data_IF_877120207299
#
_entry.id   IF_877120207299
#
_cell.length_a   1.000
_cell.length_b   1.000
_cell.length_c   1.000
_cell.angle_alpha   90.00
_cell.angle_beta   90.00
_cell.angle_gamma   90.00
#
_symmetry.space_group_name_H-M   'P 1'
#
loop_
_entity.id
_entity.type
_entity.pdbx_description
1 polymer ?
#
# COMPACT_ATOMS: atom_id res chain seq x y z
N UNK A 1 9.42 27.08 4.29
CA UNK A 1 9.75 28.72 4.94
C UNK A 1 11.14 28.96 4.69
N UNK A 2 11.97 27.92 4.36
CA UNK A 2 13.65 28.10 3.72
C UNK A 2 13.84 29.05 2.79
N UNK A 3 12.47 28.65 1.93
CA UNK A 3 12.87 29.08 0.38
C UNK A 3 11.58 30.44 0.24
N UNK A 4 11.26 31.10 0.92
CA UNK A 4 10.56 32.36 1.38
C UNK A 4 9.21 32.10 0.53
N UNK A 5 9.08 30.53 -0.14
CA UNK A 5 7.52 30.25 -0.99
C UNK A 5 6.21 30.70 -0.19
N UNK A 6 5.71 30.59 1.08
CA UNK A 6 4.82 30.73 2.39
C UNK A 6 5.58 31.51 3.70
N UNK A 7 4.90 32.56 4.01
CA UNK A 7 4.95 33.03 5.42
C UNK A 7 4.06 32.35 6.45
N UNK A 8 4.32 32.00 7.53
CA UNK A 8 3.37 31.36 8.93
C UNK A 8 2.11 31.63 9.12
N UNK A 9 2.15 32.90 8.60
CA UNK A 9 0.50 33.90 8.64
C UNK A 9 0.05 33.31 7.64
N UNK A 10 0.45 33.36 6.39
CA UNK A 10 -0.32 32.56 5.20
C UNK A 10 -0.73 31.56 5.35
N UNK A 11 -0.35 30.30 5.87
CA UNK A 11 -0.44 28.97 6.27
C UNK A 11 -2.01 29.34 7.29
N UNK A 12 -1.29 30.18 8.72
CA UNK A 12 -2.85 29.92 9.61
C UNK A 12 -3.78 30.70 9.16
N UNK A 13 -3.60 31.21 7.61
CA UNK A 13 -5.02 32.18 7.63
C UNK A 13 -6.14 30.90 6.86
N UNK A 14 -5.30 29.85 6.77
CA UNK A 14 -7.12 28.56 6.09
C UNK A 14 -7.16 28.14 7.59
N UNK A 15 -7.90 27.32 7.30
CA UNK A 15 -8.92 26.13 8.46
C UNK A 15 -8.43 25.10 8.45
N UNK A 16 -7.40 24.32 9.40
CA UNK A 16 -7.10 22.91 8.76
C UNK A 16 -8.18 21.98 9.95
N UNK A 17 -8.83 22.07 10.14
CA UNK A 17 -10.20 20.94 10.97
C UNK A 17 -10.41 22.38 12.34
N UNK A 18 -11.56 21.13 13.00
CA UNK A 18 -12.29 21.84 13.94
C UNK A 18 -11.81 21.25 15.62
N UNK A 19 -11.03 20.44 15.18
CA UNK A 19 -10.37 19.22 16.33
C UNK A 19 -8.87 19.29 16.15
N UNK A 20 -8.22 19.55 16.73
CA UNK A 20 -6.78 19.13 17.07
C UNK A 20 -6.73 17.19 17.25
N UNK A 21 -7.61 16.64 17.90
CA UNK A 21 -8.06 15.18 17.93
C UNK A 21 -8.55 14.78 16.62
N UNK A 22 -9.17 15.18 15.84
CA UNK A 22 -9.81 14.43 15.19
C UNK A 22 -8.70 15.46 13.79
N UNK A 23 -8.90 14.49 12.94
CA UNK A 23 -8.46 14.77 11.61
C UNK A 23 -9.86 14.92 10.38
N UNK A 24 -9.92 16.39 9.99
CA UNK A 24 -10.91 16.51 8.93
C UNK A 24 -10.26 16.76 7.53
N UNK A 25 -10.18 15.46 7.00
CA UNK A 25 -8.99 14.90 5.46
C UNK A 25 -10.14 15.98 4.64
N UNK A 26 -10.92 16.24 4.65
CA UNK A 26 -11.96 16.91 3.48
C UNK A 26 -11.58 18.64 3.30
N UNK A 27 -11.22 19.33 4.42
CA UNK A 27 -10.55 20.38 4.95
C UNK A 27 -9.40 20.63 4.56
N UNK A 28 -8.84 19.84 5.09
CA UNK A 28 -7.42 19.61 4.49
C UNK A 28 -7.19 19.27 2.61
N UNK A 29 -7.08 18.41 2.49
CA UNK A 29 -7.60 18.44 1.04
C UNK A 29 -7.88 19.40 0.41
N UNK A 30 -9.21 19.82 0.30
CA UNK A 30 -8.97 21.31 0.05
C UNK A 30 -8.08 22.62 -0.19
N UNK A 31 -8.00 22.78 1.22
CA UNK A 31 -6.75 23.71 1.77
C UNK A 31 -5.16 23.61 1.45
N UNK A 32 -4.66 22.40 1.57
CA UNK A 32 -3.75 22.11 1.32
C UNK A 32 -3.03 22.60 -0.23
N UNK A 33 -3.68 22.42 -1.64
CA UNK A 33 -3.99 22.51 -2.62
C UNK A 33 -4.13 23.98 -3.07
N UNK A 34 -4.81 25.17 -2.38
CA UNK A 34 -4.82 26.36 -2.49
C UNK A 34 -3.65 26.82 -1.68
N UNK A 35 -2.76 26.23 -0.69
CA UNK A 35 -1.89 26.43 -0.48
C UNK A 35 -0.23 26.18 -1.10
N UNK A 36 -0.55 25.02 -1.70
CA UNK A 36 0.54 24.57 -2.50
C UNK A 36 0.49 25.68 -3.76
N UNK A 37 -0.56 26.36 -4.42
CA UNK A 37 -0.70 26.68 -5.64
C UNK A 37 -0.03 27.93 -5.15
N UNK A 38 -0.42 28.73 -4.01
CA UNK A 38 0.30 29.71 -3.24
C UNK A 38 1.64 29.68 -3.59
N UNK A 39 2.20 28.54 -3.08
CA UNK A 39 3.95 28.00 -3.62
C UNK A 39 4.14 28.40 -4.54
N UNK A 40 3.28 27.72 -5.52
CA UNK A 40 3.94 27.31 -6.55
C UNK A 40 4.12 28.60 -7.75
N UNK A 41 2.87 29.38 -7.26
CA UNK A 41 3.32 31.18 -8.26
C UNK A 41 4.23 31.85 -7.74
N UNK A 42 5.21 31.19 -6.34
CA UNK A 42 6.43 32.12 -6.46
C UNK A 42 7.74 31.16 -6.66
N UNK A 43 7.67 30.43 -7.02
CA UNK A 43 8.48 29.13 -7.04
C UNK A 43 9.22 29.65 -8.69
N UNK A 44 10.56 29.25 -8.74
CA UNK A 44 11.66 29.56 -9.84
C UNK A 44 11.45 28.10 -10.48
N UNK A 45 10.37 27.64 -11.65
CA UNK A 45 10.52 26.66 -12.09
C UNK A 45 11.59 26.28 -13.36
N UNK A 46 12.65 27.39 -13.39
CA UNK A 46 13.96 27.46 -14.31
C UNK A 46 15.04 27.13 -12.71
N UNK A 47 14.88 26.73 -11.83
CA UNK A 47 15.70 25.81 -10.64
C UNK A 47 15.92 25.14 -11.48
N UNK A 48 17.74 24.70 -11.61
CA UNK A 48 18.85 23.76 -11.62
C UNK A 48 17.92 22.60 -11.30
N UNK A 49 18.00 22.33 -9.79
CA UNK A 49 17.53 21.16 -8.98
C UNK A 49 15.91 20.34 -9.27
N UNK A 50 15.45 21.23 -9.73
CA UNK A 50 14.19 20.98 -9.97
C UNK A 50 13.73 20.52 -11.18
N UNK A 51 14.72 21.28 -12.32
CA UNK A 51 14.89 20.78 -13.19
C UNK A 51 15.49 19.37 -13.78
N UNK A 52 16.99 19.17 -12.88
CA UNK A 52 17.41 17.91 -12.83
C UNK A 52 16.10 16.75 -12.04
N UNK A 53 15.61 16.95 -11.32
CA UNK A 53 14.82 15.97 -10.63
C UNK A 53 13.50 15.74 -11.66
N UNK A 54 12.90 16.61 -12.49
CA UNK A 54 11.69 16.19 -13.26
C UNK A 54 12.21 15.10 -14.93
N UNK A 55 13.80 15.85 -14.77
CA UNK A 55 14.63 14.73 -16.01
C UNK A 55 14.84 13.47 -15.56
N UNK A 56 15.52 13.59 -14.44
CA UNK A 56 15.73 11.83 -13.76
C UNK A 56 14.39 10.97 -13.25
N UNK A 57 13.50 11.78 -12.95
CA UNK A 57 12.00 11.45 -12.95
C UNK A 57 11.08 11.11 -13.92
N UNK A 58 11.29 11.47 -15.50
CA UNK A 58 10.51 11.74 -16.06
C UNK A 58 9.74 10.27 -16.43
N UNK A 59 10.44 9.43 -16.49
CA UNK A 59 9.53 7.78 -16.89
C UNK A 59 8.40 7.35 -16.12
N UNK A 60 8.59 8.22 -15.09
CA UNK A 60 6.84 7.94 -14.12
C UNK A 60 6.62 9.35 -13.94
N UNK A 61 6.93 10.61 -13.75
CA UNK A 61 6.90 11.82 -13.08
C UNK A 61 5.64 12.47 -14.62
N UNK A 62 6.30 12.25 -15.51
CA UNK A 62 5.89 13.08 -16.86
C UNK A 62 3.93 12.09 -16.84
N UNK A 63 3.98 10.96 -16.73
CA UNK A 63 2.86 10.28 -17.40
C UNK A 63 1.60 11.14 -16.04
N UNK A 64 2.87 11.26 -14.65
CA UNK A 64 1.76 11.13 -13.14
C UNK A 64 1.16 12.74 -13.51
N UNK A 65 1.86 13.47 -13.73
CA UNK A 65 1.53 15.14 -14.16
C UNK A 65 0.81 15.04 -15.05
N UNK A 66 0.75 14.78 -16.11
CA UNK A 66 -0.28 14.78 -17.23
C UNK A 66 -1.80 14.06 -16.86
N UNK A 67 -1.50 13.36 -16.32
CA UNK A 67 -2.31 12.72 -15.44
C UNK A 67 -3.23 13.06 -14.25
N UNK A 68 -2.56 13.55 -13.49
CA UNK A 68 -3.45 14.09 -12.64
C UNK A 68 -4.14 15.46 -13.14
N UNK A 69 -2.88 16.60 -14.31
CA UNK A 69 -3.80 17.18 -14.75
C UNK A 69 -5.08 17.30 -15.25
N UNK A 70 -4.95 15.96 -16.69
CA UNK A 70 -6.92 15.89 -17.11
C UNK A 70 -7.27 15.58 -15.85
N UNK A 71 -7.11 14.66 -15.00
CA UNK A 71 -8.45 14.41 -13.43
C UNK A 71 -8.74 15.31 -13.30
N UNK A 72 -8.16 16.71 -12.80
CA UNK A 72 -8.59 18.34 -12.68
C UNK A 72 -9.39 18.60 -13.20
N UNK A 73 -8.74 18.43 -14.62
CA UNK A 73 -9.47 19.27 -15.84
C UNK A 73 -10.82 18.69 -15.69
N UNK A 74 -11.38 17.33 -16.25
CA UNK A 74 -12.58 16.52 -16.21
C UNK A 74 -13.41 16.58 -14.91
N UNK A 75 -12.54 17.43 -14.01
CA UNK A 75 -13.59 16.96 -12.60
C UNK A 75 -13.45 15.91 -11.57
N UNK A 76 -11.92 15.03 -12.01
CA UNK A 76 -11.93 14.18 -11.11
C UNK A 76 -13.17 12.57 -11.78
N UNK A 77 -13.06 13.08 -13.10
CA UNK A 77 -13.62 12.03 -14.02
C UNK A 77 -12.90 10.65 -14.16
N UNK A 78 -13.41 9.33 -13.91
CA UNK A 78 -12.55 8.08 -14.21
C UNK A 78 -12.06 7.91 -15.73
N UNK A 79 -10.52 7.64 -15.86
CA UNK A 79 -9.58 7.90 -17.56
C UNK A 79 -10.89 7.16 -18.67
N UNK A 80 -11.65 6.00 -18.13
CA UNK A 80 -12.05 4.93 -18.98
C UNK A 80 -13.45 5.94 -19.44
N UNK A 81 -14.03 7.02 -18.73
CA UNK A 81 -14.68 8.31 -19.59
C UNK A 81 -14.23 9.38 -20.30
N UNK A 82 -12.99 9.56 -20.48
CA UNK A 82 -12.30 10.16 -21.38
C UNK A 82 -12.59 10.10 -22.58
N UNK A 83 -12.30 10.97 -23.58
CA UNK A 83 -12.34 10.71 -25.18
C UNK A 83 -11.62 9.86 -25.37
N UNK A 84 -11.86 8.93 -26.27
CA UNK A 84 -11.06 8.07 -26.83
C UNK A 84 -9.53 8.20 -27.31
N UNK A 85 -9.30 9.46 -27.98
CA UNK A 85 -7.82 9.66 -28.18
C UNK A 85 -7.16 9.99 -26.54
N UNK A 86 -7.74 10.45 -26.02
CA UNK A 86 -7.34 10.60 -24.64
C UNK A 86 -6.94 9.23 -23.60
N UNK A 87 -8.04 8.61 -23.76
CA UNK A 87 -7.86 6.83 -23.32
C UNK A 87 -7.26 5.99 -23.70
N UNK A 88 -7.16 6.33 -25.24
CA UNK A 88 -6.37 5.48 -26.07
C UNK A 88 -4.87 5.71 -26.23
N UNK A 89 -4.60 7.08 -25.09
CA UNK A 89 -3.02 8.03 -25.41
C UNK A 89 -2.35 8.16 -26.74
N UNK A 90 -3.31 8.77 -27.53
CA UNK A 90 -3.20 9.12 -28.61
C UNK A 90 -1.97 10.35 -29.13
N UNK A 91 -0.74 10.33 -29.32
CA UNK A 91 0.29 11.49 -28.97
C UNK A 91 -0.13 12.94 -29.84
N UNK A 92 -1.23 13.07 -30.56
CA UNK A 92 -1.74 14.31 -30.87
C UNK A 92 -2.31 14.74 -29.88
N UNK A 93 -3.10 13.86 -29.23
CA UNK A 93 -4.44 14.63 -28.21
C UNK A 93 -3.49 14.55 -26.73
N UNK A 94 -2.46 13.98 -26.59
CA UNK A 94 -1.62 14.11 -25.53
C UNK A 94 -1.08 15.62 -25.47
N UNK A 95 -0.36 15.78 -26.64
CA UNK A 95 0.58 16.68 -27.21
C UNK A 95 -0.30 18.35 -27.06
N UNK A 96 -2.05 18.31 -27.29
CA UNK A 96 -2.80 19.03 -27.04
C UNK A 96 -2.80 19.46 -25.57
N UNK A 97 -2.95 18.39 -24.67
CA UNK A 97 -3.41 18.33 -23.58
C UNK A 97 -1.99 19.40 -22.60
N UNK A 98 -1.22 18.43 -23.06
CA UNK A 98 0.45 18.89 -22.70
C UNK A 98 0.46 20.36 -22.93
N UNK A 99 0.08 21.32 -24.04
CA UNK A 99 0.31 22.57 -23.98
C UNK A 99 -1.05 22.99 -22.98
N UNK A 100 -2.11 23.00 -23.30
CA UNK A 100 -3.02 23.37 -22.76
C UNK A 100 -3.09 23.65 -21.23
N UNK A 101 -2.89 22.63 -20.53
CA UNK A 101 -2.36 21.90 -19.17
C UNK A 101 -1.26 22.82 -18.15
N UNK A 102 -0.45 22.72 -19.26
CA UNK A 102 1.18 23.10 -19.57
C UNK A 102 1.31 23.75 -17.75
N UNK A 103 0.99 24.54 -17.18
CA UNK A 103 1.22 24.91 -16.16
C UNK A 103 0.57 24.58 -15.05
N UNK A 104 -0.73 23.48 -14.62
CA UNK A 104 -1.33 22.24 -14.15
C UNK A 104 -0.47 21.37 -13.99
N UNK A 105 0.28 20.91 -15.14
CA UNK A 105 1.25 19.52 -15.48
C UNK A 105 2.72 20.11 -14.49
N UNK A 106 3.14 21.55 -14.51
CA UNK A 106 4.05 22.19 -13.55
C UNK A 106 4.29 21.84 -12.39
N UNK A 107 2.95 22.21 -11.97
CA UNK A 107 2.20 22.50 -10.87
C UNK A 107 2.54 21.34 -9.82
N UNK A 108 1.98 20.32 -10.44
CA UNK A 108 2.07 18.78 -10.44
C UNK A 108 3.22 17.78 -10.13
N UNK A 109 4.33 18.40 -11.18
CA UNK A 109 5.67 18.14 -10.88
C UNK A 109 6.18 19.12 -9.82
N UNK A 110 6.06 20.01 -9.43
CA UNK A 110 6.37 20.76 -8.15
C UNK A 110 6.11 20.31 -7.12
N UNK A 111 4.79 19.48 -7.15
CA UNK A 111 4.15 18.93 -5.98
C UNK A 111 5.18 17.82 -5.01
N UNK A 112 5.85 16.83 -6.59
CA UNK A 112 6.65 15.93 -6.38
C UNK A 112 7.83 16.43 -5.99
N UNK A 113 8.33 17.28 -6.44
CA UNK A 113 9.45 17.80 -6.06
C UNK A 113 9.73 17.96 -4.54
N UNK A 114 8.78 18.94 -4.16
CA UNK A 114 8.53 19.40 -2.50
C UNK A 114 8.65 17.92 -1.57
N UNK A 115 7.65 17.12 -2.34
CA UNK A 115 7.51 15.93 -1.35
C UNK A 115 8.81 15.36 -1.35
N UNK A 116 9.67 14.84 -2.56
CA UNK A 116 10.63 14.19 -2.53
C UNK A 116 11.81 14.98 -1.98
N UNK A 117 12.24 15.71 -2.17
CA UNK A 117 13.37 17.03 -1.02
C UNK A 117 12.49 17.00 0.47
N UNK A 118 12.00 16.85 0.79
CA UNK A 118 10.65 17.01 2.49
C UNK A 118 11.12 15.04 2.69
N UNK A 119 10.69 14.16 2.07
CA UNK A 119 10.72 12.82 1.97
C UNK A 119 12.19 12.14 2.39
N UNK A 120 12.92 12.62 1.59
CA UNK A 120 14.97 12.85 1.75
C UNK A 120 15.27 13.25 3.35
N UNK A 121 14.75 14.48 3.12
CA UNK A 121 15.48 14.58 4.88
C UNK A 121 14.72 14.20 5.95
N UNK A 122 13.46 13.76 5.55
CA UNK A 122 12.87 12.89 6.74
C UNK A 122 13.45 11.45 6.83
N UNK A 123 14.00 10.97 5.90
CA UNK A 123 14.87 9.99 5.53
C UNK A 123 16.06 9.31 6.39
N UNK A 124 16.90 10.75 5.79
CA UNK A 124 18.45 10.78 5.88
C UNK A 124 18.36 11.27 7.73
N UNK A 125 16.87 11.49 8.35
CA UNK A 125 16.72 12.11 9.70
C UNK A 125 16.99 11.14 10.95
N UNK A 126 15.89 10.21 10.32
CA UNK A 126 15.37 9.01 11.00
C UNK A 126 16.97 7.90 10.78
N UNK A 127 17.28 7.41 9.43
CA UNK A 127 18.55 7.10 9.23
C UNK A 127 19.91 7.37 10.56
N UNK A 128 20.23 8.68 10.36
CA UNK A 128 20.81 8.91 11.04
C UNK A 128 21.13 8.76 13.19
N UNK A 129 19.39 8.80 12.91
CA UNK A 129 19.64 7.81 14.39
C UNK A 129 19.06 5.93 14.60
N UNK A 130 19.60 5.72 13.47
CA UNK A 130 19.38 4.10 13.65
C UNK A 130 17.61 3.73 13.39
N UNK A 131 16.94 4.80 12.79
CA UNK A 131 15.62 4.17 12.44
C UNK A 131 15.06 4.10 11.13
N UNK A 132 15.14 2.95 10.66
CA UNK A 132 14.77 2.38 9.51
C UNK A 132 13.13 2.80 9.14
N UNK A 133 12.98 2.37 7.64
CA UNK A 133 11.57 3.26 7.30
C UNK A 133 10.78 2.24 6.79
N UNK A 134 9.82 1.22 6.95
CA UNK A 134 9.32 0.17 6.13
C UNK A 134 8.44 0.57 5.26
N UNK A 135 8.35 0.83 3.96
CA UNK A 135 7.25 0.50 3.03
C UNK A 135 6.41 0.13 3.05
N UNK A 136 5.23 -0.08 2.90
CA UNK A 136 4.27 -0.81 2.25
C UNK A 136 3.92 -0.98 0.64
N UNK A 137 4.05 -1.89 0.00
CA UNK A 137 3.96 -1.59 -1.04
C UNK A 137 2.79 -2.90 -1.93
N UNK A 138 1.58 -2.09 -2.20
CA UNK A 138 0.41 -2.68 -2.67
C UNK A 138 0.34 -3.61 -3.83
N UNK A 139 0.13 -4.76 -3.85
CA UNK A 139 0.51 -5.49 -4.65
C UNK A 139 -0.44 -5.51 -6.22
N UNK A 140 -1.53 -4.68 -6.02
CA UNK A 140 -2.28 -4.31 -7.28
C UNK A 140 -2.55 -2.81 -7.27
N UNK A 141 -2.67 -2.47 -7.94
CA UNK A 141 -2.91 -0.57 -8.39
C UNK A 141 -4.49 -0.82 -8.72
N UNK A 142 -4.92 1.06 -8.60
CA UNK A 142 -5.84 1.10 -8.14
C UNK A 142 -6.37 1.18 -10.03
N UNK A 143 -7.68 0.96 -10.41
CA UNK A 143 -7.98 0.62 -11.97
C UNK A 143 -8.23 2.51 -12.67
N UNK A 144 -8.58 3.03 -11.70
CA UNK A 144 -8.38 4.94 -12.28
C UNK A 144 -7.20 5.48 -11.22
N UNK A 145 -6.40 4.61 -12.09
CA UNK A 145 -4.81 5.15 -12.08
C UNK A 145 -3.82 5.80 -12.96
N UNK A 146 -2.63 6.30 -12.79
CA UNK A 146 -2.01 6.46 -13.40
C UNK A 146 -1.09 5.22 -14.05
N UNK A 147 -0.94 4.69 -13.46
CA UNK A 147 -0.22 2.88 -13.43
C UNK A 147 -0.88 2.17 -14.90
N UNK A 148 -2.54 2.43 -14.47
CA UNK A 148 -3.30 1.65 -15.82
C UNK A 148 -3.73 2.47 -16.43
N UNK A 149 -3.82 3.57 -16.72
CA UNK A 149 -3.99 4.33 -17.85
C UNK A 149 -2.51 4.42 -18.89
N UNK A 150 -1.48 4.78 -18.03
CA UNK A 150 -0.09 4.84 -18.91
C UNK A 150 0.49 3.11 -19.41
N UNK A 151 -0.38 2.26 -19.06
CA UNK A 151 0.14 1.01 -19.21
C UNK A 151 -0.78 -0.19 -19.34
N UNK A 152 -2.01 0.09 -20.31
CA UNK A 152 -2.81 -0.48 -20.42
C UNK A 152 -2.48 -1.46 -20.79
N UNK A 153 -1.21 -2.49 -21.26
CA UNK A 153 -1.17 -3.78 -22.05
C UNK A 153 -0.73 -4.29 -21.09
N UNK A 154 -0.13 -3.86 -19.70
CA UNK A 154 0.24 -4.59 -18.69
C UNK A 154 -0.86 -5.29 -17.78
N UNK A 155 -2.08 -5.04 -18.12
CA UNK A 155 -3.61 -4.95 -17.60
C UNK A 155 -4.07 -5.98 -18.17
N UNK A 156 -5.55 -6.91 -18.07
CA UNK A 156 -6.08 -7.84 -18.77
C UNK A 156 -7.74 -6.65 -18.56
N UNK A 157 -7.42 -6.01 -19.89
CA UNK A 157 -8.35 -4.95 -20.07
C UNK A 157 -9.20 -5.10 -21.67
N UNK A 158 -10.98 -4.57 -21.27
CA UNK A 158 -11.08 -4.73 -22.77
C UNK A 158 -10.63 -3.18 -23.74
N UNK A 159 -11.09 -3.22 -24.55
CA UNK A 159 -10.51 -1.89 -25.66
C UNK A 159 -11.39 -0.51 -24.90
N UNK A 160 -12.28 -0.99 -24.02
CA UNK A 160 -12.26 0.67 -23.85
C UNK A 160 -12.05 0.81 -21.95
N UNK A 161 -11.19 -0.19 -21.21
CA UNK A 161 -10.67 0.09 -20.48
C UNK A 161 -11.25 -0.38 -19.17
N UNK A 162 -12.07 -1.08 -19.77
CA UNK A 162 -12.78 -1.92 -18.43
C UNK A 162 -12.26 -3.34 -18.28
N UNK A 163 -12.07 -3.48 -17.18
CA UNK A 163 -11.20 -4.90 -16.69
C UNK A 163 -11.99 -6.11 -17.08
N UNK A 164 -11.54 -6.80 -17.89
CA UNK A 164 -12.07 -8.34 -17.79
C UNK A 164 -11.98 -9.22 -16.65
N UNK A 165 -11.94 -8.73 -15.58
CA UNK A 165 -11.69 -9.40 -14.24
C UNK A 165 -10.73 -8.68 -13.62
N UNK A 166 -11.35 -8.87 -12.30
CA UNK A 166 -10.50 -8.10 -11.16
C UNK A 166 -10.11 -8.65 -10.05
N UNK A 167 -9.34 -8.51 -8.81
CA UNK A 167 -8.08 -8.82 -7.85
C UNK A 167 -9.76 -9.22 -6.94
N UNK A 168 -9.60 -10.13 -5.90
CA UNK A 168 -10.15 -10.57 -5.20
C UNK A 168 -10.21 -11.92 -3.90
N UNK A 169 -10.84 -12.19 -3.41
CA UNK A 169 -10.80 -13.16 -2.55
C UNK A 169 -11.71 -14.50 -2.34
N UNK A 170 -11.73 -15.66 -2.18
CA UNK A 170 -12.79 -16.39 -2.44
C UNK A 170 -13.60 -16.22 -0.66
N UNK A 171 -14.47 -16.95 -0.80
CA UNK A 171 -15.34 -17.13 0.28
C UNK A 171 -14.47 -17.57 1.93
N UNK A 172 -14.39 -16.84 2.67
CA UNK A 172 -13.34 -17.54 4.01
C UNK A 172 -14.29 -16.97 5.19
N UNK A 173 -13.43 -16.93 6.33
CA UNK A 173 -14.05 -17.29 7.56
C UNK A 173 -14.16 -15.60 7.66
N UNK A 174 -13.81 -14.48 6.90
CA UNK A 174 -13.52 -12.98 7.14
C UNK A 174 -14.68 -12.96 6.08
N UNK A 175 -15.09 -13.02 5.32
CA UNK A 175 -16.55 -12.39 4.29
C UNK A 175 -17.30 -13.80 3.88
N UNK A 176 -18.09 -13.92 3.93
CA UNK A 176 -18.93 -15.22 3.38
C UNK A 176 -19.16 -15.27 2.00
N UNK A 177 -19.27 -14.06 1.27
CA UNK A 177 -19.23 -13.85 -0.24
C UNK A 177 -17.85 -13.86 -0.73
N UNK A 178 -16.64 -14.15 -0.10
CA UNK A 178 -15.47 -13.64 -0.34
C UNK A 178 -15.51 -11.65 -0.98
N UNK A 179 -14.60 -11.34 -1.36
CA UNK A 179 -13.87 -10.10 -1.73
C UNK A 179 -13.76 -9.94 -3.36
N UNK A 180 -14.22 -8.66 -3.44
CA UNK A 180 -14.37 -8.11 -4.80
C UNK A 180 -13.45 -6.62 -5.10
N UNK A 181 -12.17 -6.84 -5.02
CA UNK A 181 -11.40 -5.68 -4.40
C UNK A 181 -11.02 -4.35 -5.42
N UNK A 182 -11.69 -4.62 -6.72
CA UNK A 182 -12.75 -3.75 -8.05
C UNK A 182 -10.80 -3.20 -8.89
N UNK A 183 -9.20 -3.81 -8.33
CA UNK A 183 -8.14 -3.72 -8.76
C UNK A 183 -8.23 -4.26 -10.26
N UNK A 184 -7.45 -3.94 -11.30
CA UNK A 184 -7.39 -4.81 -12.48
C UNK A 184 -6.06 -6.08 -12.42
N UNK A 185 -6.57 -7.38 -12.95
CA UNK A 185 -5.18 -8.29 -12.63
C UNK A 185 -4.31 -8.28 -13.82
N UNK A 186 -3.03 -8.32 -13.60
CA UNK A 186 -1.73 -8.12 -14.51
C UNK A 186 -1.78 -9.55 -15.71
N UNK A 187 -1.87 -8.75 -16.44
CA UNK A 187 -1.13 -9.56 -18.09
C UNK A 187 0.30 -9.98 -17.87
N UNK A 188 0.67 -11.21 -17.19
CA UNK A 188 1.99 -11.32 -16.76
C UNK A 188 2.54 -12.12 -18.20
N UNK A 189 1.83 -12.12 -19.12
CA UNK A 189 2.73 -12.87 -20.47
C UNK A 189 3.51 -11.56 -20.80
N UNK A 190 2.40 -10.88 -21.00
CA UNK A 190 2.67 -9.14 -21.46
C UNK A 190 4.25 -8.90 -20.77
N UNK A 191 4.00 -8.50 -18.91
CA UNK A 191 5.06 -8.48 -18.42
C UNK A 191 6.19 -9.42 -18.54
N UNK A 192 6.15 -10.42 -18.62
CA UNK A 192 7.11 -11.34 -19.11
C UNK A 192 8.00 -11.31 -20.36
N UNK A 193 7.38 -10.77 -21.52
CA UNK A 193 8.16 -9.81 -22.35
C UNK A 193 9.54 -9.14 -22.46
N UNK A 194 9.19 -7.99 -21.42
CA UNK A 194 9.93 -7.50 -20.86
C UNK A 194 11.39 -7.55 -19.98
N UNK A 195 10.82 -8.80 -19.29
CA UNK A 195 11.50 -9.36 -18.16
C UNK A 195 10.72 -8.52 -16.71
N UNK A 196 9.46 -8.02 -16.99
CA UNK A 196 9.04 -7.44 -15.97
C UNK A 196 9.56 -5.88 -15.29
N UNK A 197 9.37 -5.40 -16.61
CA UNK A 197 10.41 -4.02 -16.56
C UNK A 197 9.51 -3.14 -15.62
N UNK A 198 8.22 -3.00 -15.82
CA UNK A 198 7.23 -2.18 -14.59
C UNK A 198 7.40 -2.24 -13.46
N UNK A 199 7.81 -3.59 -13.07
CA UNK A 199 7.37 -4.43 -11.91
C UNK A 199 9.34 -3.73 -10.71
N UNK A 200 10.24 -3.90 -11.89
CA UNK A 200 11.38 -3.39 -11.35
C UNK A 200 11.33 -2.20 -11.15
N UNK A 201 11.28 -1.55 -11.74
CA UNK A 201 10.83 -0.14 -11.68
C UNK A 201 10.23 -0.05 -10.53
N UNK A 202 8.88 0.14 -9.93
CA UNK A 202 8.50 -0.22 -9.33
C UNK A 202 9.04 -0.11 -7.57
N UNK A 203 9.18 -0.95 -7.82
CA UNK A 203 10.70 -1.87 -6.50
C UNK A 203 11.70 -1.27 -6.59
N UNK A 204 12.47 -0.22 -7.42
CA UNK A 204 13.49 0.65 -7.45
C UNK A 204 13.12 2.02 -6.42
N UNK A 205 11.49 2.22 -7.70
CA UNK A 205 11.37 3.82 -6.82
C UNK A 205 10.86 3.66 -4.96
N UNK A 206 10.34 2.23 -4.95
CA UNK A 206 10.29 2.12 -3.40
C UNK A 206 11.37 2.20 -2.90
N UNK A 207 12.97 1.50 -3.04
CA UNK A 207 14.00 1.09 -2.25
C UNK A 207 14.49 2.58 -2.35
N UNK A 208 14.33 3.59 -3.15
CA UNK A 208 14.38 5.21 -2.93
C UNK A 208 13.71 5.53 -1.70
N UNK A 209 12.66 5.00 -1.71
CA UNK A 209 11.42 5.50 -0.33
C UNK A 209 11.70 5.66 1.02
N UNK A 210 12.36 3.65 1.00
CA UNK A 210 12.58 2.84 2.04
C UNK A 210 13.48 2.26 2.31
N UNK A 211 13.56 1.67 3.50
CA UNK A 211 14.95 0.95 3.94
C UNK A 211 14.26 -0.87 3.50
N UNK A 212 13.24 -0.91 3.95
CA UNK A 212 13.20 -2.08 3.56
C UNK A 212 11.27 -1.68 3.06
N UNK A 213 11.15 -3.08 2.11
CA UNK A 213 9.86 -3.19 1.46
C UNK A 213 9.02 -3.73 2.65
N UNK A 214 7.47 -4.06 2.75
CA UNK A 214 6.58 -4.92 2.91
C UNK A 214 5.67 -5.02 1.77
N UNK A 215 6.09 -6.43 1.07
CA UNK A 215 5.11 -6.62 -0.25
C UNK A 215 4.15 -7.56 0.31
N UNK A 216 2.88 -6.58 -0.19
CA UNK A 216 1.87 -7.11 0.69
C UNK A 216 0.98 -7.72 -0.60
N UNK A 217 0.45 -8.88 0.09
CA UNK A 217 -0.44 -9.94 -0.69
C UNK A 217 0.57 -10.79 -1.94
N UNK A 218 1.69 -11.17 -0.96
CA UNK A 218 2.85 -12.09 -1.80
C UNK A 218 2.39 -13.58 -2.53
N UNK A 219 1.23 -13.99 -1.46
CA UNK A 219 0.68 -14.91 -2.26
C UNK A 219 0.18 -14.85 -3.58
N UNK A 220 -0.50 -14.16 -4.09
CA UNK A 220 -0.40 -13.71 -5.64
C UNK A 220 0.52 -13.90 -6.79
N UNK A 221 1.98 -13.49 -6.45
CA UNK A 221 2.58 -14.14 -7.10
C UNK A 221 2.72 -15.77 -7.64
N UNK A 222 2.29 -16.36 -6.97
CA UNK A 222 2.33 -17.79 -6.68
C UNK A 222 0.49 -17.98 -7.64
N UNK A 223 0.03 -17.88 -6.83
CA UNK A 223 -1.65 -17.75 -7.24
C UNK A 223 -2.59 -16.72 -6.75
N UNK A 224 -3.38 -15.76 -7.70
CA UNK A 224 -4.11 -15.26 -7.44
C UNK A 224 -5.66 -15.39 -7.71
N UNK A 225 -6.56 -14.65 -6.98
CA UNK A 225 -8.27 -15.12 -7.03
C UNK A 225 -8.84 -14.21 -7.97
N UNK A 226 -9.16 -14.02 -8.96
CA UNK A 226 -9.83 -13.54 -10.05
C UNK A 226 -11.37 -13.66 -10.38
N UNK A 227 -11.85 -12.14 -9.70
CA UNK A 227 -13.55 -11.98 -9.66
C UNK A 227 -13.59 -12.20 -11.18
N UNK A 228 -14.92 -12.04 -12.08
CA UNK A 228 -15.84 -11.78 -13.07
C UNK A 228 -15.64 -10.23 -12.83
N UNK A 229 -15.76 -9.31 -13.27
CA UNK A 229 -16.01 -7.51 -13.70
C UNK A 229 -17.72 -7.36 -13.35
N UNK A 230 -18.87 -8.34 -14.03
CA UNK A 230 -20.07 -8.46 -13.88
C UNK A 230 -20.04 -9.08 -12.73
N UNK A 231 -19.30 -9.60 -11.84
CA UNK A 231 -20.02 -10.46 -10.56
C UNK A 231 -20.19 -9.66 -9.20
N UNK A 232 -20.90 -9.78 -8.90
CA UNK A 232 -21.54 -9.02 -7.20
C UNK A 232 -20.57 -8.87 -6.57
N UNK A 233 -19.91 -10.01 -6.33
CA UNK A 233 -19.25 -10.62 -4.92
C UNK A 233 -18.13 -11.73 -5.28
N UNK A 234 -16.99 -12.33 -4.55
CA UNK A 234 -15.70 -13.15 -4.77
C UNK A 234 -16.53 -14.66 -5.10
N UNK A 235 -17.75 -14.81 -4.77
CA UNK A 235 -18.11 -15.92 -4.76
C UNK A 235 -17.68 -16.58 -6.43
N UNK A 236 -17.97 -16.50 -7.22
CA UNK A 236 -17.83 -16.68 -9.00
C UNK A 236 -16.67 -16.63 -9.40
N UNK A 237 -15.25 -16.47 -8.42
CA UNK A 237 -14.05 -15.86 -8.71
C UNK A 237 -13.45 -17.55 -9.04
N UNK A 238 -12.24 -17.05 -9.54
CA UNK A 238 -11.64 -18.33 -10.03
C UNK A 238 -9.55 -17.90 -10.06
N UNK A 239 -9.74 -19.43 -9.01
CA UNK A 239 -7.95 -19.38 -9.14
C UNK A 239 -6.98 -18.86 -10.79
N UNK A 240 -6.31 -18.23 -10.28
CA UNK A 240 -4.96 -18.12 -11.78
C UNK A 240 -3.62 -18.30 -11.26
N UNK A 241 -2.66 -18.74 -11.77
CA UNK A 241 -1.13 -18.80 -12.05
C UNK A 241 -0.49 -17.47 -11.79
N UNK A 242 0.21 -17.00 -10.77
CA UNK A 242 0.78 -15.95 -11.08
C UNK A 242 2.66 -16.45 -11.83
N UNK A 243 3.18 -15.41 -12.17
CA UNK A 243 4.71 -15.27 -12.35
C UNK A 243 5.89 -15.77 -12.02
N UNK A 244 5.39 -16.50 -10.39
CA UNK A 244 6.03 -17.06 -9.26
C UNK A 244 7.65 -16.59 -9.40
N UNK A 245 8.86 -17.73 -9.67
CA UNK A 245 10.27 -17.34 -9.35
C UNK A 245 10.40 -16.27 -10.62
N UNK A 246 9.62 -16.34 -11.57
CA UNK A 246 10.40 -15.55 -12.56
C UNK A 246 9.65 -14.10 -12.27
N UNK A 247 8.91 -13.64 -11.28
CA UNK A 247 9.04 -12.66 -11.22
C UNK A 247 9.99 -12.08 -10.09
N UNK A 248 10.11 -12.95 -9.27
CA UNK A 248 11.08 -12.75 -7.96
C UNK A 248 12.35 -12.71 -8.12
N UNK A 249 12.87 -13.37 -9.29
CA UNK A 249 13.97 -13.02 -9.84
C UNK A 249 14.09 -11.87 -10.94
N UNK A 250 13.63 -11.25 -11.15
CA UNK A 250 13.48 -9.99 -11.67
C UNK A 250 13.52 -8.64 -10.87
N UNK A 251 13.07 -8.70 -9.35
CA UNK A 251 12.80 -8.14 -8.56
C UNK A 251 14.08 -7.92 -7.89
N UNK A 252 14.85 -9.31 -7.28
CA UNK A 252 15.96 -9.37 -6.76
C UNK A 252 17.49 -8.90 -7.84
N UNK A 253 17.40 -8.70 -9.03
CA UNK A 253 18.40 -8.21 -10.03
C UNK A 253 18.16 -6.47 -9.74
N UNK A 254 17.74 -5.94 -9.44
CA UNK A 254 17.33 -4.53 -9.21
C UNK A 254 17.51 -4.08 -7.69
N UNK A 255 16.85 -4.74 -6.81
CA UNK A 255 16.19 -3.83 -5.58
C UNK A 255 17.95 -3.99 -4.78
N UNK A 256 19.05 -4.32 -5.32
CA UNK A 256 20.31 -4.17 -4.32
C UNK A 256 20.25 -4.77 -3.00
N UNK A 257 20.58 -4.28 -1.71
CA UNK A 257 20.76 -4.55 -0.22
C UNK A 257 19.19 -4.79 0.31
N UNK A 258 18.40 -3.73 -0.56
CA UNK A 258 16.84 -3.37 0.10
C UNK A 258 16.49 -4.34 0.29
N UNK A 259 16.21 -4.57 2.01
CA UNK A 259 15.54 -5.92 2.42
C UNK A 259 13.96 -5.65 1.86
N UNK A 260 13.42 -6.95 1.64
CA UNK A 260 11.95 -6.98 1.68
C UNK A 260 11.08 -8.29 2.66
N UNK A 261 10.11 -7.88 2.90
CA UNK A 261 8.85 -8.49 4.00
C UNK A 261 7.84 -9.13 3.37
N UNK A 262 7.47 -10.27 3.10
CA UNK A 262 6.39 -10.55 2.37
C UNK A 262 4.80 -10.94 3.03
N UNK A 263 3.96 -10.32 2.87
CA UNK A 263 2.98 -10.70 3.80
C UNK A 263 2.50 -12.22 2.79
N UNK A 264 2.47 -12.87 3.68
CA UNK A 264 2.18 -14.71 3.24
C UNK A 264 0.85 -15.16 3.61
N UNK A 265 -0.11 -14.27 4.39
CA UNK A 265 -1.45 -14.39 4.55
C UNK A 265 -2.06 -14.80 3.51
N UNK A 266 -2.70 -16.14 3.65
CA UNK A 266 -3.84 -16.58 2.31
C UNK A 266 -4.96 -17.58 3.41
N UNK A 267 -5.59 -16.82 4.03
CA UNK A 267 -7.14 -17.38 4.53
C UNK A 267 -6.61 -18.53 5.23
N UNK A 268 -7.68 -19.51 5.36
CA UNK A 268 -7.88 -21.20 5.74
C UNK A 268 -7.17 -21.63 5.26
N UNK A 269 -6.39 -21.46 4.14
CA UNK A 269 -6.10 -22.70 3.45
C UNK A 269 -4.34 -22.47 2.64
N UNK A 270 -3.16 -22.76 3.54
CA UNK A 270 -1.91 -22.03 2.62
C UNK A 270 -1.99 -22.42 1.12
N UNK A 271 -1.54 -21.37 0.32
CA UNK A 271 -1.57 -21.42 -1.15
C UNK A 271 -0.38 -22.41 -1.42
N UNK A 272 -0.31 -23.44 -1.61
CA UNK A 272 1.22 -24.86 -1.95
C UNK A 272 1.63 -23.44 -2.76
N UNK A 273 3.33 -23.54 -2.21
CA UNK A 273 4.10 -23.07 -3.37
C UNK A 273 4.89 -21.23 -2.72
N UNK A 274 4.21 -20.85 -2.06
CA UNK A 274 4.24 -19.85 -1.36
C UNK A 274 5.89 -19.57 -0.16
N UNK A 275 4.94 -20.98 0.94
CA UNK A 275 6.81 -21.41 1.25
C UNK A 275 7.83 -21.24 0.69
N UNK A 276 7.59 -22.35 -0.23
CA UNK A 276 9.16 -22.66 -1.21
C UNK A 276 9.36 -21.53 -1.94
N UNK A 277 8.57 -20.55 -2.34
CA UNK A 277 9.19 -19.27 -2.91
C UNK A 277 9.67 -18.06 -1.82
N UNK A 278 9.50 -18.19 -0.70
CA UNK A 278 9.85 -17.09 0.78
C UNK A 278 11.37 -17.98 0.80
N UNK A 279 11.26 -19.92 0.79
CA UNK A 279 12.49 -20.56 1.41
C UNK A 279 13.69 -20.44 0.00
N UNK A 280 13.22 -19.55 -1.17
CA UNK A 280 14.25 -19.75 -2.33
C UNK A 280 14.86 -18.36 -1.50
N UNK A 281 13.98 -17.10 -1.73
CA UNK A 281 14.12 -15.93 -1.80
C UNK A 281 15.05 -15.40 -0.16
N UNK A 282 15.00 -16.14 0.80
CA UNK A 282 15.14 -15.60 2.35
C UNK A 282 14.47 -14.45 2.32
N UNK A 283 13.68 -14.10 1.49
CA UNK A 283 12.18 -13.07 2.46
C UNK A 283 11.19 -13.26 3.37
N UNK A 284 11.25 -12.58 4.57
CA UNK A 284 10.34 -13.05 5.57
C UNK A 284 9.24 -13.24 5.62
N UNK A 285 8.63 -13.80 6.37
CA UNK A 285 7.14 -13.99 6.29
C UNK A 285 6.45 -13.40 7.68
N UNK A 286 5.13 -12.64 8.07
CA UNK A 286 4.75 -12.34 9.12
C UNK A 286 3.96 -13.55 9.86
N UNK A 287 4.06 -13.11 10.84
CA UNK A 287 3.25 -13.50 11.80
C UNK A 287 1.84 -12.66 13.02
N UNK A 288 0.81 -12.69 12.94
CA UNK A 288 -0.34 -11.81 13.49
C UNK A 288 -0.63 -12.35 15.02
N UNK A 289 -0.13 -12.19 16.09
CA UNK A 289 -0.41 -12.81 17.09
C UNK A 289 -2.15 -12.96 17.46
N UNK A 290 -2.80 -11.95 17.19
CA UNK A 290 -4.32 -11.48 17.50
C UNK A 290 -4.89 -12.52 16.72
N UNK A 291 -4.48 -13.65 15.56
CA UNK A 291 -4.98 -14.28 15.05
C UNK A 291 -4.20 -16.20 15.83
N UNK A 292 -4.00 -15.76 16.71
CA UNK A 292 -3.38 -17.07 16.95
C UNK A 292 -4.31 -18.10 17.59
N UNK A 293 -5.40 -17.47 18.74
CA UNK A 293 -5.34 -17.53 19.94
C UNK A 293 -6.94 -18.19 19.32
N UNK A 294 -7.35 -19.38 18.56
CA UNK A 294 -8.64 -20.20 18.50
C UNK A 294 -8.65 -21.45 19.29
N UNK A 295 -9.29 -22.21 18.11
CA UNK A 295 -9.24 -24.33 19.07
C UNK A 295 -7.90 -24.56 18.57
N UNK A 296 -6.90 -24.24 17.44
CA UNK A 296 -6.06 -25.29 16.72
C UNK A 296 -4.52 -24.30 17.75
N UNK A 297 -4.05 -25.44 18.35
CA UNK A 297 -2.93 -25.28 18.82
C UNK A 297 -1.69 -25.53 17.58
N UNK A 298 -2.05 -26.13 16.50
CA UNK A 298 -0.58 -26.12 15.57
C UNK A 298 -0.93 -24.69 14.35
N UNK A 299 -1.93 -23.45 15.39
CA UNK A 299 -2.07 -22.50 14.42
C UNK A 299 -0.60 -21.91 14.50
N UNK A 300 -0.14 -21.36 12.92
CA UNK A 300 0.93 -20.77 13.08
C UNK A 300 2.07 -19.95 13.39
N UNK A 301 0.47 -18.93 13.68
CA UNK A 301 0.88 -17.72 14.51
C UNK A 301 0.70 -17.69 15.56
N UNK A 302 1.02 -19.03 16.68
CA UNK A 302 1.15 -19.08 17.89
C UNK A 302 3.06 -19.25 18.17
N UNK A 303 3.40 -18.42 18.84
CA UNK A 303 4.83 -18.63 19.32
C UNK A 303 5.79 -19.23 19.19
N UNK A 304 5.10 -20.66 19.89
CA UNK A 304 5.48 -22.11 20.20
C UNK A 304 5.89 -22.78 18.79
N UNK A 305 5.07 -22.74 17.82
CA UNK A 305 4.90 -23.06 16.77
C UNK A 305 6.09 -22.51 15.55
N UNK A 306 6.69 -22.00 15.94
CA UNK A 306 7.73 -20.84 14.79
C UNK A 306 9.02 -21.77 14.96
N UNK A 307 9.15 -21.93 13.91
CA UNK A 307 10.84 -22.81 13.52
C UNK A 307 11.73 -21.95 13.00
N UNK A 308 11.34 -21.02 12.74
CA UNK A 308 12.65 -19.83 11.98
C UNK A 308 12.87 -18.65 12.47
N UNK A 309 13.67 -17.90 12.81
CA UNK A 309 13.38 -16.71 13.25
C UNK A 309 13.75 -15.48 12.39
N UNK A 310 13.74 -15.68 10.82
CA UNK A 310 13.66 -15.24 9.36
C UNK A 310 12.08 -15.27 9.70
N UNK A 311 11.66 -14.09 10.64
CA UNK A 311 10.40 -14.02 10.64
C UNK A 311 9.85 -12.36 11.15
N UNK A 312 8.80 -11.88 10.82
CA UNK A 312 8.24 -10.71 11.39
C UNK A 312 6.93 -10.99 11.92
N UNK A 313 7.21 -10.59 13.38
CA UNK A 313 6.00 -11.02 14.32
C UNK A 313 4.98 -9.32 14.46
N UNK A 314 3.65 -9.73 14.40
CA UNK A 314 3.33 -8.51 14.78
C UNK A 314 1.73 -8.73 15.35
N UNK A 315 1.52 -7.54 17.10
CA UNK A 315 0.71 -8.10 17.29
C UNK A 315 -0.66 -8.02 16.92
N UNK A 316 -0.81 -7.12 15.59
CA UNK A 316 -1.63 -6.85 14.96
C UNK A 316 -0.94 -5.81 13.73
N UNK A 317 -1.80 -6.00 12.82
CA UNK A 317 -1.19 -5.42 11.58
C UNK A 317 -2.03 -4.12 11.34
N UNK A 318 -1.50 -2.76 10.43
CA UNK A 318 -2.32 -1.74 10.32
C UNK A 318 -3.89 -2.23 9.35
N UNK A 319 -4.01 -3.12 9.25
CA UNK A 319 -5.14 -3.79 8.18
C UNK A 319 -6.10 -4.47 8.97
N UNK A 320 -5.63 -4.78 10.59
CA UNK A 320 -6.86 -5.30 11.81
C UNK A 320 -7.04 -4.37 12.60
N UNK A 321 -8.33 -4.35 12.89
CA UNK A 321 -8.84 -3.54 14.27
C UNK A 321 -7.20 -3.40 15.66
N UNK A 322 -7.63 -2.45 16.49
CA UNK A 322 -6.50 -2.83 17.32
C UNK A 322 -6.62 -3.64 18.17
N UNK A 323 -5.73 -4.20 19.32
CA UNK A 323 -6.06 -5.13 20.24
C UNK A 323 -6.96 -5.13 21.08
N UNK A 324 -7.30 -3.60 22.03
CA UNK A 324 -8.20 -3.46 22.55
C UNK A 324 -9.39 -3.75 21.56
N UNK A 325 -9.50 -3.29 20.68
CA UNK A 325 -11.07 -3.56 19.77
C UNK A 325 -11.41 -4.72 19.39
N UNK A 326 -11.00 -5.73 18.86
CA UNK A 326 -10.75 -6.84 18.67
C UNK A 326 -10.75 -8.44 19.41
N UNK A 327 -10.60 -7.63 21.05
CA UNK A 327 -10.90 -8.49 21.94
C UNK A 327 -12.08 -8.01 22.68
N UNK A 328 -12.53 -6.91 22.20
CA UNK A 328 -13.69 -6.70 23.22
C UNK A 328 -15.05 -7.22 23.49
N UNK A 329 -15.29 -7.41 22.31
CA UNK A 329 -16.70 -8.19 22.38
C UNK A 329 -16.36 -10.20 21.94
N UNK A 330 -15.15 -10.61 22.71
CA UNK A 330 -15.29 -11.96 22.73
C UNK A 330 -15.62 -11.99 24.48
N UNK A 331 -16.30 -13.74 24.26
CA UNK A 331 -16.28 -13.51 25.86
C UNK A 331 -15.41 -14.15 26.40
N UNK A 332 -15.55 -14.93 28.36
CA UNK A 332 -14.05 -15.28 28.52
C UNK A 332 -14.28 -16.96 28.20
N UNK A 333 -14.85 -17.68 27.41
CA UNK A 333 -14.87 -18.90 26.72
C UNK A 333 -14.08 -18.82 25.38
N UNK A 334 -14.53 -17.93 24.94
CA UNK A 334 -13.80 -17.80 23.39
C UNK A 334 -12.22 -17.17 24.09
N UNK A 335 -12.23 -16.73 25.05
CA UNK A 335 -10.60 -16.07 25.15
C UNK A 335 -9.72 -16.90 26.78
N UNK A 336 -10.28 -18.28 27.15
CA UNK A 336 -9.96 -19.33 28.03
C UNK A 336 -8.35 -19.62 27.28
N UNK A 337 -8.46 -20.22 26.32
CA UNK A 337 -7.37 -20.34 25.83
C UNK A 337 -6.12 -19.49 25.91
N UNK A 338 -6.34 -18.36 25.04
CA UNK A 338 -5.40 -17.34 25.56
C UNK A 338 -5.04 -16.79 26.61
N UNK A 339 -6.04 -16.95 27.56
CA UNK A 339 -5.57 -16.26 29.31
C UNK A 339 -4.96 -17.82 29.70
N UNK A 340 -4.99 -19.14 29.36
CA UNK A 340 -4.24 -20.09 29.80
C UNK A 340 -2.74 -19.59 29.58
N UNK A 341 -2.72 -19.74 27.90
CA UNK A 341 -1.87 -19.54 26.96
C UNK A 341 -0.37 -17.86 27.74
N UNK A 342 -1.10 -17.30 27.36
CA UNK A 342 -0.60 -15.69 28.24
C UNK A 342 -0.20 -15.74 29.96
N UNK A 343 -0.99 -16.37 30.70
CA UNK A 343 -0.99 -16.59 31.83
C UNK A 343 -1.61 -15.30 32.69
N UNK A 344 -2.60 -14.96 32.03
CA UNK A 344 -3.50 -13.73 32.23
C UNK A 344 -4.75 -14.06 33.14
N UNK A 345 -5.54 -13.45 33.67
CA UNK A 345 -6.82 -13.27 34.30
C UNK A 345 -7.94 -12.44 33.73
N UNK A 346 -7.25 -11.53 33.24
CA UNK A 346 -8.50 -10.20 32.71
C UNK A 346 -8.43 -9.41 31.44
N UNK A 347 -9.30 -9.25 30.72
CA UNK A 347 -9.34 -8.69 29.28
C UNK A 347 -8.42 -7.63 29.33
N UNK A 348 -8.20 -6.70 30.42
CA UNK A 348 -7.15 -5.43 30.22
C UNK A 348 -5.62 -5.81 30.31
N UNK A 349 -5.60 -7.17 30.13
CA UNK A 349 -4.23 -7.48 30.38
C UNK A 349 -3.69 -7.60 29.10
N UNK A 350 -4.56 -8.37 27.98
CA UNK A 350 -4.06 -8.39 26.87
C UNK A 350 -3.16 -7.79 25.81
N UNK A 351 -3.71 -6.48 25.88
CA UNK A 351 -2.34 -5.55 24.98
C UNK A 351 -1.10 -6.01 25.58
N UNK A 352 -0.46 -6.18 26.68
CA UNK A 352 0.63 -6.02 27.56
C UNK A 352 1.18 -7.42 27.18
N UNK A 353 0.42 -8.35 27.40
CA UNK A 353 0.52 -9.63 27.36
C UNK A 353 1.01 -10.19 25.95
N UNK A 354 0.15 -9.80 24.69
CA UNK A 354 0.43 -9.97 23.43
C UNK A 354 2.14 -9.51 22.92
N UNK A 355 1.86 -8.17 23.45
CA UNK A 355 3.22 -7.46 23.29
C UNK A 355 4.54 -8.43 24.26
N UNK A 356 4.33 -8.22 24.81
CA UNK A 356 5.24 -9.76 25.86
C UNK A 356 5.27 -10.57 24.84
N UNK A 357 4.33 -11.33 24.62
CA UNK A 357 4.46 -12.73 23.57
C UNK A 357 5.47 -12.69 22.13
N UNK A 358 5.18 -11.24 21.63
CA UNK A 358 5.93 -10.60 20.65
C UNK A 358 7.25 -10.94 20.83
N UNK A 359 7.61 -10.01 21.81
CA UNK A 359 8.95 -9.67 22.29
C UNK A 359 9.44 -11.48 22.87
N UNK A 360 8.87 -12.04 23.29
CA UNK A 360 9.52 -13.14 23.74
C UNK A 360 9.66 -13.91 22.40
N UNK A 361 9.08 -14.22 21.64
CA UNK A 361 9.33 -14.67 20.23
C UNK A 361 10.52 -15.10 19.97
N UNK A 362 11.10 -16.09 19.10
CA UNK A 362 12.41 -16.01 18.09
C UNK A 362 12.47 -15.53 16.84
N UNK A 363 11.67 -14.55 16.37
CA UNK A 363 11.49 -13.63 15.61
C UNK A 363 12.51 -12.42 15.50
N UNK A 364 13.41 -12.49 14.28
CA UNK A 364 14.20 -10.89 14.14
C UNK A 364 14.02 -10.22 14.41
N UNK A 365 12.30 -9.85 13.75
CA UNK A 365 11.73 -8.66 14.25
C UNK A 365 10.41 -8.63 14.69
N UNK A 366 10.31 -7.42 15.38
CA UNK A 366 8.99 -7.26 16.15
C UNK A 366 8.18 -5.93 15.82
N UNK A 367 7.10 -5.99 15.09
CA UNK A 367 6.11 -4.26 14.91
C UNK A 367 5.03 -4.45 15.30
N UNK A 368 4.43 -3.25 16.38
CA UNK A 368 3.37 -3.57 17.52
C UNK A 368 3.12 -1.95 16.75
N UNK A 369 1.75 -1.60 16.67
CA UNK A 369 0.99 -0.47 16.64
C UNK A 369 1.49 0.49 17.66
N UNK A 370 1.08 1.82 17.55
CA UNK A 370 1.30 2.40 18.67
C UNK A 370 -0.18 2.76 19.32
N UNK A 371 -1.35 2.82 19.03
CA UNK A 371 -2.94 2.16 18.86
C UNK A 371 -2.51 1.38 20.24
N UNK A 372 -2.04 -0.23 20.19
CA UNK A 372 -1.71 -1.04 20.91
C UNK A 372 -0.88 -0.89 22.30
N UNK A 373 0.00 -0.02 21.84
CA UNK A 373 1.27 0.47 22.88
C UNK A 373 0.45 1.42 23.88
N UNK A 374 -0.73 2.05 23.20
CA UNK A 374 -1.38 3.32 24.01
C UNK A 374 -3.06 2.72 24.16
N UNK A 375 -2.69 1.14 23.93
CA UNK A 375 -4.04 0.58 24.82
C UNK A 375 -5.50 1.18 24.35
N UNK A 376 -5.93 2.12 22.82
CA UNK A 376 -6.65 2.54 22.38
C UNK A 376 -7.51 1.67 21.53
N UNK A 377 -8.75 2.35 21.33
CA UNK A 377 -9.66 0.96 20.93
C UNK A 377 -9.83 1.13 19.55
N UNK A 378 -10.66 0.67 18.75
CA UNK A 378 -11.22 0.74 17.37
C UNK A 378 -11.31 2.27 16.69
N UNK A 379 -11.32 3.45 17.65
CA UNK A 379 -11.50 4.84 17.49
C UNK A 379 -10.39 4.92 17.12
N UNK A 380 -8.82 4.52 17.40
CA UNK A 380 -7.84 5.25 16.89
C UNK A 380 -7.29 4.00 15.81
N UNK A 381 -7.92 3.65 14.76
CA UNK A 381 -7.73 2.97 14.04
C UNK A 381 -7.40 3.84 12.68
N UNK A 382 -6.42 3.60 12.33
CA UNK A 382 -5.82 4.66 11.12
C UNK A 382 -6.43 3.86 9.66
N UNK A 383 -6.10 2.67 9.14
CA UNK A 383 -6.24 1.82 8.13
C UNK A 383 -7.83 1.74 8.37
N UNK A 384 -8.86 2.28 7.64
CA UNK A 384 -10.20 2.00 7.51
C UNK A 384 -10.34 1.09 6.19
N UNK A 385 -10.48 0.19 6.03
CA UNK A 385 -10.49 -0.32 4.79
C UNK A 385 -12.26 -0.45 4.17
N UNK A 386 -11.95 0.16 3.07
CA UNK A 386 -13.43 0.45 2.31
C UNK A 386 -14.66 -1.29 2.86
N UNK A 387 -13.93 -2.32 3.17
CA UNK A 387 -14.86 -3.23 2.93
C UNK A 387 -15.79 -3.41 4.46
N UNK A 388 -15.71 -2.64 4.74
CA UNK A 388 -16.65 -1.99 6.67
C UNK A 388 -17.27 -0.66 6.24
N UNK A 389 -16.96 -0.43 5.12
CA UNK A 389 -18.06 0.96 5.08
C UNK A 389 -19.07 1.12 4.17
N UNK A 390 -19.65 -0.39 4.41
CA UNK A 390 -20.97 -0.43 3.71
C UNK A 390 -21.94 -0.92 5.06
#
# INVERSE_FOLDING_TARGET
>A
MQEKLLSVEEIRSFHWGNDEADIDYAMIYENRFKVLKMAFARFDIENEVFVTFCEENARWLSDYALYTALKKHFGDEEWQKWDEPLRSRDPEALKEYETTLHTDILFYEFCQFEFFKQWKKLKEYANNRGIQLIGDLPFYVALDSVDVWANRELFLLEEDGTPKGVAGAPPDAFSENGQKWGSPVYNWSRMEEDGFAWWQARMLEHAKLFDVIRLDHFAAIVKYYVVPNKAEDGRSGKWSRGPGKKLTDAIEKVIGDTHIIVEDIAGKSPIPGVKKLMARTGWPGIKILMFAFGDDTANEHLPHNYTDCNLVVYAGTHDNETIVGYFRDKTDYELAYLYEYLNIKYKEEIPDALIRAAYASIADVVIIQMQDLMKLGNEARMNLSLIHIS
#
